data_IF_439277927945
#
_entry.id   IF_439277927945
#
_cell.length_a   1.000
_cell.length_b   1.000
_cell.length_c   1.000
_cell.angle_alpha   90.00
_cell.angle_beta   90.00
_cell.angle_gamma   90.00
#
_symmetry.space_group_name_H-M   'P 1'
#
loop_
_entity.id
_entity.type
_entity.pdbx_description
1 polymer ?
#
# COMPACT_ATOMS: atom_id res chain seq x y z
N UNK A 1 26.56 -6.08 -1.28
CA UNK A 1 25.61 -5.20 -2.81
C UNK A 1 24.25 -6.12 -2.86
N UNK A 2 23.14 -4.96 -3.04
CA UNK A 2 21.62 -5.59 -3.28
C UNK A 2 21.67 -6.04 -4.69
N UNK A 3 20.97 -7.47 -4.66
CA UNK A 3 21.44 -8.29 -6.33
C UNK A 3 20.10 -7.33 -7.12
N UNK A 4 19.84 -7.02 -7.78
CA UNK A 4 19.68 -5.80 -9.18
C UNK A 4 18.31 -6.80 -9.34
N UNK A 5 18.62 -7.95 -9.39
CA UNK A 5 17.83 -8.68 -10.34
C UNK A 5 16.49 -9.30 -9.12
N UNK A 6 16.56 -8.98 -7.82
CA UNK A 6 15.54 -9.57 -6.81
C UNK A 6 14.98 -8.31 -6.40
N UNK A 7 15.56 -6.96 -6.41
CA UNK A 7 14.95 -5.68 -6.20
C UNK A 7 13.80 -5.41 -7.88
N UNK A 8 13.86 -6.28 -8.59
CA UNK A 8 13.32 -6.14 -10.21
C UNK A 8 12.08 -6.76 -9.59
N UNK A 9 12.61 -7.90 -8.95
CA UNK A 9 11.75 -8.91 -8.59
C UNK A 9 10.60 -8.27 -7.65
N UNK A 10 11.26 -7.88 -6.81
CA UNK A 10 10.18 -7.30 -5.80
C UNK A 10 9.24 -6.03 -6.43
N UNK A 11 9.75 -5.26 -7.22
CA UNK A 11 9.39 -4.10 -7.60
C UNK A 11 7.80 -4.63 -8.40
N UNK A 12 8.16 -5.93 -8.99
CA UNK A 12 7.43 -6.68 -10.50
C UNK A 12 6.28 -7.26 -9.64
N UNK A 13 6.39 -7.71 -8.24
CA UNK A 13 5.63 -8.59 -7.28
C UNK A 13 4.57 -7.47 -6.90
N UNK A 14 4.68 -6.13 -6.64
CA UNK A 14 4.20 -5.15 -6.10
C UNK A 14 3.36 -4.14 -7.61
N UNK A 15 3.23 -5.05 -8.39
CA UNK A 15 2.83 -4.22 -9.68
C UNK A 15 3.35 -3.44 -10.12
N UNK A 16 4.44 -2.44 -9.98
CA UNK A 16 5.32 -1.87 -10.78
C UNK A 16 5.48 -1.82 -12.16
N UNK A 17 5.12 -1.12 -12.95
CA UNK A 17 5.34 -1.04 -14.43
C UNK A 17 6.93 -1.12 -14.77
N UNK A 18 7.32 -1.11 -15.79
CA UNK A 18 8.61 -1.35 -16.00
C UNK A 18 10.09 -0.31 -16.07
N UNK A 19 8.84 0.97 -16.46
CA UNK A 19 9.70 2.18 -16.08
C UNK A 19 10.05 2.17 -14.86
N UNK A 20 8.85 2.11 -13.85
CA UNK A 20 8.92 2.60 -12.70
C UNK A 20 9.61 1.61 -11.56
N UNK A 21 10.14 0.25 -12.25
CA UNK A 21 10.52 -0.47 -11.74
C UNK A 21 12.12 -0.19 -11.78
N UNK A 22 13.22 0.08 -12.88
CA UNK A 22 14.43 0.78 -12.84
C UNK A 22 14.45 1.72 -12.01
N UNK A 23 13.69 2.86 -11.86
CA UNK A 23 13.78 4.18 -10.77
C UNK A 23 13.78 3.40 -9.36
N UNK A 24 12.70 2.25 -9.16
CA UNK A 24 12.49 1.88 -8.08
C UNK A 24 14.15 1.01 -7.56
N UNK A 25 14.79 0.47 -8.26
CA UNK A 25 15.68 -0.39 -8.59
C UNK A 25 17.14 -0.11 -8.08
N UNK A 26 17.18 1.05 -8.63
CA UNK A 26 18.35 2.68 -8.20
C UNK A 26 17.83 3.02 -6.59
N UNK A 27 16.72 3.19 -6.50
CA UNK A 27 16.42 3.62 -5.13
C UNK A 27 17.03 2.66 -3.85
N UNK A 28 16.32 1.41 -4.17
CA UNK A 28 16.73 0.37 -3.69
C UNK A 28 18.20 -0.20 -3.41
N UNK A 29 19.15 0.64 -4.53
CA UNK A 29 20.78 0.21 -4.34
C UNK A 29 21.19 1.05 -3.11
N UNK A 30 20.73 2.70 -3.18
CA UNK A 30 21.27 3.61 -2.58
C UNK A 30 20.56 3.34 -0.93
N UNK A 31 20.00 3.25 -1.00
CA UNK A 31 19.14 2.74 0.66
C UNK A 31 20.40 1.71 1.20
N UNK A 32 19.92 2.36 2.23
CA UNK A 32 21.35 1.51 3.68
C UNK A 32 19.91 -0.01 3.74
N UNK A 33 20.69 -1.38 4.06
CA UNK A 33 19.96 -2.35 4.33
C UNK A 33 19.27 -2.42 5.75
N UNK A 34 20.28 -1.51 6.76
CA UNK A 34 19.81 -1.33 8.08
C UNK A 34 18.18 -0.50 8.10
N UNK A 35 17.96 0.92 7.53
CA UNK A 35 16.91 2.15 7.22
C UNK A 35 15.57 0.56 6.40
N UNK A 36 16.12 -0.06 5.54
CA UNK A 36 15.07 -0.55 4.55
C UNK A 36 14.62 -1.77 6.26
N UNK A 37 15.22 -2.79 6.80
CA UNK A 37 15.09 -3.68 7.57
C UNK A 37 14.62 -2.85 9.06
N UNK A 38 14.84 -1.78 9.49
CA UNK A 38 13.71 -0.50 10.67
C UNK A 38 12.27 -0.65 9.55
N UNK A 39 12.16 -0.30 8.54
CA UNK A 39 10.95 0.17 7.96
C UNK A 39 10.11 -1.14 7.97
N UNK A 40 10.53 -2.16 7.37
CA UNK A 40 9.60 -3.74 7.13
C UNK A 40 9.69 -3.97 9.01
N UNK A 41 10.50 -3.58 9.96
CA UNK A 41 10.28 -4.17 11.25
C UNK A 41 9.07 -3.16 11.89
N UNK A 42 9.05 -1.78 11.77
CA UNK A 42 8.30 -0.26 12.43
C UNK A 42 6.78 -1.11 11.89
N UNK A 43 6.57 -1.53 10.52
CA UNK A 43 5.36 -1.78 9.69
C UNK A 43 4.80 -3.00 10.26
N UNK A 44 5.47 -4.42 10.99
CA UNK A 44 4.83 -5.51 10.62
C UNK A 44 4.72 -5.32 12.22
N UNK A 45 4.96 -4.58 13.84
CA UNK A 45 4.91 -4.60 14.45
C UNK A 45 4.12 -3.00 15.08
N UNK A 46 3.52 -2.61 13.96
CA UNK A 46 2.69 -1.30 14.31
C UNK A 46 1.30 -1.94 14.36
N UNK A 47 0.44 -1.81 15.56
CA UNK A 47 -0.52 -1.78 15.37
C UNK A 47 -1.98 -0.18 16.32
N UNK A 48 -2.86 0.00 15.39
CA UNK A 48 -3.61 0.96 15.31
C UNK A 48 -5.26 0.77 15.28
N UNK A 49 -5.39 -0.14 15.91
CA UNK A 49 -6.73 -0.46 16.28
C UNK A 49 -7.27 0.63 17.40
N UNK A 50 -6.47 0.54 18.35
CA UNK A 50 -7.47 1.62 19.18
C UNK A 50 -7.65 2.97 19.17
N UNK A 51 -6.27 3.77 18.65
CA UNK A 51 -6.85 4.84 17.79
C UNK A 51 -7.96 4.84 16.87
N UNK A 52 -7.69 4.27 15.79
CA UNK A 52 -8.89 4.32 14.51
C UNK A 52 -10.09 4.03 14.98
N UNK A 53 -10.20 3.25 16.19
CA UNK A 53 -11.95 2.68 16.46
C UNK A 53 -13.05 4.10 16.87
N UNK A 54 -11.54 5.43 17.46
CA UNK A 54 -11.95 6.41 17.86
C UNK A 54 -12.78 7.58 16.71
N UNK A 55 -12.16 7.43 15.43
CA UNK A 55 -11.92 7.88 14.32
C UNK A 55 -13.63 8.28 14.33
N UNK A 56 -14.00 9.46 13.78
CA UNK A 56 -15.39 10.08 13.66
C UNK A 56 -15.94 10.87 12.06
N UNK A 57 -14.41 10.43 11.15
CA UNK A 57 -14.83 11.30 9.99
C UNK A 57 -14.40 10.04 8.58
N UNK A 58 -15.36 10.37 7.55
CA UNK A 58 -14.95 9.53 6.87
C UNK A 58 -13.99 8.83 6.06
N UNK A 59 -13.29 7.27 6.01
CA UNK A 59 -12.35 6.73 5.94
C UNK A 59 -12.82 5.91 4.55
N UNK A 60 -11.52 5.39 3.65
CA UNK A 60 -12.21 4.45 2.89
C UNK A 60 -10.45 3.85 2.83
N UNK A 61 -10.24 2.84 3.46
CA UNK A 61 -9.32 1.71 3.51
C UNK A 61 -9.45 0.83 1.82
N UNK A 62 -8.63 1.32 1.36
CA UNK A 62 -8.29 0.59 -0.33
C UNK A 62 -7.30 -0.26 -0.78
N UNK A 63 -7.32 -1.57 -0.96
CA UNK A 63 -6.39 -1.94 -1.22
C UNK A 63 -6.79 -2.96 -2.44
N UNK A 64 -5.27 -3.25 -3.02
CA UNK A 64 -5.94 -4.21 -4.86
C UNK A 64 -5.86 -5.65 -4.16
N UNK A 65 -6.81 -6.33 -5.01
CA UNK A 65 -6.81 -7.64 -5.15
C UNK A 65 -6.16 -8.71 -5.46
N UNK A 66 -4.79 -7.87 -5.81
CA UNK A 66 -3.47 -8.83 -5.79
C UNK A 66 -2.38 -9.00 -4.68
N UNK A 67 -3.72 -7.82 -3.83
CA UNK A 67 -2.57 -7.91 -2.54
C UNK A 67 -2.35 -8.72 -1.59
N UNK A 68 -1.45 -9.02 -0.75
CA UNK A 68 -1.10 -10.19 0.38
C UNK A 68 -2.62 -10.16 1.02
N UNK A 69 -3.12 -11.46 1.40
CA UNK A 69 -4.04 -11.99 2.26
C UNK A 69 -4.10 -10.84 3.64
N UNK A 70 -3.18 -10.62 4.14
CA UNK A 70 -3.04 -10.01 5.71
C UNK A 70 -3.51 -8.18 5.11
N UNK A 71 -3.01 -7.90 4.02
CA UNK A 71 -3.22 -6.55 3.51
C UNK A 71 -4.82 -6.47 3.58
N UNK A 72 -5.22 -7.32 2.52
CA UNK A 72 -6.47 -7.37 2.23
C UNK A 72 -7.36 -7.50 3.72
N UNK A 73 -7.20 -8.70 4.02
CA UNK A 73 -7.96 -9.08 5.71
C UNK A 73 -7.88 -7.08 6.77
N UNK A 74 -7.02 -6.78 6.96
CA UNK A 74 -6.11 -5.56 7.23
C UNK A 74 -7.58 -4.23 6.91
N UNK A 75 -7.69 -4.01 5.17
CA UNK A 75 -8.85 -3.46 5.19
C UNK A 75 -10.15 -3.63 5.41
N UNK A 76 -10.47 -4.70 5.45
CA UNK A 76 -12.08 -5.14 5.57
C UNK A 76 -11.55 -4.71 7.40
N UNK A 77 -10.96 -5.16 8.13
CA UNK A 77 -10.87 -5.63 9.55
C UNK A 77 -11.29 -3.87 9.85
N UNK A 78 -10.63 -2.87 9.12
CA UNK A 78 -10.99 -1.44 9.27
C UNK A 78 -12.34 -1.29 9.11
N UNK A 79 -12.81 -2.02 8.15
CA UNK A 79 -14.45 -1.28 8.15
C UNK A 79 -15.65 -2.14 9.25
N UNK A 80 -15.29 -3.13 9.70
CA UNK A 80 -15.56 -3.85 10.94
C UNK A 80 -15.59 -3.05 12.12
N UNK A 81 -14.50 -2.20 12.49
CA UNK A 81 -14.40 -1.70 13.92
C UNK A 81 -14.82 -0.29 14.31
N UNK A 82 -15.14 0.20 12.48
CA UNK A 82 -14.82 1.67 12.62
C UNK A 82 -16.53 2.12 11.61
N UNK A 83 -17.64 2.21 11.72
CA UNK A 83 -18.57 2.69 11.25
C UNK A 83 -18.34 3.89 10.09
N UNK A 84 -17.52 4.49 10.31
CA UNK A 84 -16.90 5.65 9.36
C UNK A 84 -16.25 5.49 8.10
N UNK A 85 -15.63 4.23 8.60
CA UNK A 85 -14.75 3.33 7.34
C UNK A 85 -15.65 2.15 6.89
N UNK A 86 -14.96 2.66 5.10
CA UNK A 86 -15.37 1.63 4.21
C UNK A 86 -14.55 1.26 3.62
N UNK A 87 -14.43 -0.48 2.84
CA UNK A 87 -13.32 -0.82 1.96
C UNK A 87 -13.10 -0.38 1.01
N UNK A 88 -12.69 -0.63 -0.14
CA UNK A 88 -12.54 -0.86 -1.52
C UNK A 88 -11.01 -1.84 -2.19
N UNK A 89 -11.77 -3.08 -2.94
CA UNK A 89 -10.82 -3.80 -3.52
C UNK A 89 -10.71 -3.51 -4.85
N UNK A 90 -9.63 -3.15 -5.44
CA UNK A 90 -9.48 -2.91 -6.88
C UNK A 90 -9.01 -3.55 -7.61
N UNK A 91 -10.00 -4.02 -8.72
CA UNK A 91 -9.66 -5.31 -9.91
C UNK A 91 -8.33 -5.17 -10.01
N UNK A 92 -7.61 -6.38 -10.09
CA UNK A 92 -6.13 -6.01 -11.02
C UNK A 92 -5.18 -5.36 -10.53
N UNK A 93 -5.34 -4.59 -9.40
CA UNK A 93 -4.61 -3.63 -8.93
C UNK A 93 -3.72 -4.51 -7.48
N UNK A 94 -2.44 -4.56 -7.58
CA UNK A 94 -1.49 -4.93 -6.45
C UNK A 94 -1.13 -3.72 -5.26
N UNK A 95 0.22 -3.29 -4.65
CA UNK A 95 0.03 -2.82 -3.51
C UNK A 95 0.44 -1.42 -3.81
N UNK A 96 1.22 -0.98 -5.37
CA UNK A 96 1.43 0.14 -5.63
C UNK A 96 0.33 1.01 -6.85
N UNK A 97 -0.94 1.36 -5.83
CA UNK A 97 -2.16 1.58 -6.13
C UNK A 97 -2.07 3.40 -6.83
N UNK A 98 -1.56 4.14 -6.33
CA UNK A 98 -1.55 5.76 -6.48
C UNK A 98 -0.87 6.02 -7.75
N UNK A 99 0.87 5.23 -8.16
CA UNK A 99 1.07 5.30 -9.53
C UNK A 99 0.64 4.49 -10.61
N UNK A 100 0.00 3.13 -10.64
CA UNK A 100 -0.15 2.70 -11.32
C UNK A 100 -2.28 3.25 -11.78
N UNK A 101 -3.03 3.82 -10.93
CA UNK A 101 -3.92 3.66 -11.17
C UNK A 101 -3.95 4.71 -11.00
N UNK A 102 -3.22 5.98 -10.91
CA UNK A 102 -3.73 7.78 -10.72
C UNK A 102 -4.58 8.39 -10.96
N UNK A 103 -5.16 8.45 -12.44
CA UNK A 103 -6.57 8.81 -12.54
C UNK A 103 -7.47 8.13 -11.88
N UNK A 104 -7.91 6.80 -11.54
CA UNK A 104 -8.99 6.44 -10.80
C UNK A 104 -8.60 6.61 -9.14
N UNK A 105 -7.56 6.83 -8.83
CA UNK A 105 -6.84 7.35 -7.26
C UNK A 105 -7.76 8.92 -7.31
N UNK A 106 -7.23 9.50 -8.37
CA UNK A 106 -7.34 10.95 -7.86
C UNK A 106 -9.14 10.98 -8.01
N UNK A 107 -10.02 10.63 -9.03
CA UNK A 107 -11.37 10.91 -8.80
C UNK A 107 -12.05 10.31 -7.64
N UNK A 108 -11.40 9.44 -6.99
CA UNK A 108 -12.02 8.90 -5.70
C UNK A 108 -11.64 9.85 -4.66
N UNK A 109 -10.49 10.42 -4.73
CA UNK A 109 -10.26 11.87 -3.69
C UNK A 109 -10.66 12.44 -3.91
N UNK A 110 -11.35 13.56 -5.18
CA UNK A 110 -12.07 14.37 -5.84
C UNK A 110 -13.67 14.16 -5.40
N UNK A 111 -13.76 12.96 -5.41
CA UNK A 111 -15.25 12.73 -5.32
C UNK A 111 -15.43 12.54 -3.65
N UNK A 112 -15.25 12.97 -2.35
CA UNK A 112 -14.81 12.50 -1.37
C UNK A 112 -14.63 13.97 -0.73
N UNK A 113 -13.88 14.78 -1.71
CA UNK A 113 -14.00 16.18 -1.10
C UNK A 113 -15.37 17.32 -1.64
N UNK A 114 -16.37 16.50 -2.28
CA UNK A 114 -17.29 17.51 -2.57
C UNK A 114 -18.46 17.01 -1.57
#
# INVERSE_FOLDING_TARGET
>A
MKKKWLCNCIGFMNGLPREARQEFVEWMQNVKWETIRKSVDNGITFESEPQFTNVSFPIIALAGEKEQKDVIDSVKRMAEINPYCRYELWEKAAHNIPPVFAKKFNDLILNQAR
#
